data_IF_305496782185
#
_entry.id   IF_305496782185
#
_cell.length_a   1.000
_cell.length_b   1.000
_cell.length_c   1.000
_cell.angle_alpha   90.00
_cell.angle_beta   90.00
_cell.angle_gamma   90.00
#
_symmetry.space_group_name_H-M   'P 1'
#
loop_
_entity.id
_entity.type
_entity.pdbx_description
1 polymer ?
#
# COMPACT_ATOMS: atom_id res chain seq x y z
N UNK A 1 24.20 4.88 -16.16
CA UNK A 1 23.01 5.78 -15.81
C UNK A 1 22.94 6.50 -14.63
N UNK A 2 24.60 7.01 -14.62
CA UNK A 2 25.05 7.82 -13.48
C UNK A 2 24.99 9.13 -13.46
N UNK A 3 24.82 9.50 -15.36
CA UNK A 3 25.05 11.15 -15.36
C UNK A 3 23.68 11.66 -14.74
N UNK A 4 22.34 11.50 -15.23
CA UNK A 4 21.49 12.36 -14.28
C UNK A 4 21.58 12.60 -12.95
N UNK A 5 22.14 11.87 -11.94
CA UNK A 5 21.54 11.67 -10.91
C UNK A 5 23.05 13.00 -10.14
N UNK A 6 24.39 12.48 -10.98
CA UNK A 6 25.68 13.13 -10.05
C UNK A 6 25.51 14.70 -10.76
N UNK A 7 25.30 14.73 -12.23
CA UNK A 7 25.30 16.41 -12.24
C UNK A 7 24.50 17.52 -11.77
N UNK A 8 23.09 16.84 -10.79
CA UNK A 8 22.00 17.79 -10.01
C UNK A 8 22.28 18.05 -8.69
N UNK A 9 23.28 17.43 -8.71
CA UNK A 9 22.99 16.83 -6.71
C UNK A 9 21.73 17.00 -5.75
N UNK A 10 20.62 16.48 -6.86
CA UNK A 10 19.23 16.92 -6.38
C UNK A 10 18.94 15.30 -5.67
N UNK A 11 19.59 14.20 -6.43
CA UNK A 11 19.07 13.05 -5.65
C UNK A 11 20.51 12.33 -5.08
N UNK A 12 20.72 12.82 -3.88
CA UNK A 12 21.82 12.12 -2.96
C UNK A 12 21.81 10.31 -3.39
N UNK A 13 22.16 9.58 -4.42
CA UNK A 13 21.96 8.02 -4.18
C UNK A 13 22.75 7.33 -3.07
N UNK A 14 23.60 8.05 -2.27
CA UNK A 14 24.34 6.96 -1.48
C UNK A 14 24.72 8.47 -0.26
N UNK A 15 24.54 8.36 1.35
CA UNK A 15 25.43 8.40 2.60
C UNK A 15 24.38 10.13 2.95
N UNK A 16 24.52 10.82 2.10
CA UNK A 16 23.43 11.78 2.92
C UNK A 16 21.89 11.70 2.99
N UNK A 17 21.78 11.40 4.04
CA UNK A 17 19.99 11.74 4.79
C UNK A 17 19.39 13.00 4.45
N UNK A 18 19.02 13.41 3.47
CA UNK A 18 19.01 14.79 3.18
C UNK A 18 17.07 14.07 2.96
N UNK A 19 15.90 14.89 3.53
CA UNK A 19 14.55 14.79 3.47
C UNK A 19 14.13 14.83 2.25
N UNK A 20 15.01 15.40 0.95
CA UNK A 20 15.05 15.13 -0.45
C UNK A 20 15.20 13.73 -1.09
N UNK A 21 16.05 13.40 -0.29
CA UNK A 21 16.29 11.51 -1.15
C UNK A 21 15.36 10.82 -0.45
N UNK A 22 14.33 10.88 0.24
CA UNK A 22 12.88 10.03 0.14
C UNK A 22 12.08 10.46 -0.80
N UNK A 23 12.61 11.59 -1.60
CA UNK A 23 11.27 11.72 -2.17
C UNK A 23 11.20 10.27 -3.67
N UNK A 24 12.51 10.16 -4.01
CA UNK A 24 12.89 9.11 -5.18
C UNK A 24 11.83 7.64 -4.82
N UNK A 25 12.19 7.13 -3.40
CA UNK A 25 12.02 5.49 -3.17
C UNK A 25 10.16 5.82 -3.07
N UNK A 26 9.73 7.07 -2.62
CA UNK A 26 8.65 7.66 -1.89
C UNK A 26 7.92 7.30 -3.26
N UNK A 27 8.32 7.92 -4.39
CA UNK A 27 7.54 7.68 -5.52
C UNK A 27 7.48 6.59 -5.94
N UNK A 28 8.61 6.07 -5.99
CA UNK A 28 8.41 4.11 -6.69
C UNK A 28 7.37 3.46 -5.85
N UNK A 29 7.63 3.20 -4.72
CA UNK A 29 6.31 3.05 -3.65
C UNK A 29 4.94 3.22 -4.09
N UNK A 30 5.08 4.97 -4.02
CA UNK A 30 3.62 5.45 -4.61
C UNK A 30 2.85 5.32 -6.00
N UNK A 31 3.54 5.49 -6.84
CA UNK A 31 3.34 4.56 -8.27
C UNK A 31 3.02 3.07 -8.09
N UNK A 32 3.75 2.27 -7.69
CA UNK A 32 3.45 0.53 -7.60
C UNK A 32 2.33 0.92 -6.52
N UNK A 33 2.08 1.44 -5.83
CA UNK A 33 0.84 1.32 -4.58
C UNK A 33 -0.37 1.87 -5.69
N UNK A 34 -0.28 2.51 -6.59
CA UNK A 34 -1.73 3.82 -7.37
C UNK A 34 -1.78 2.57 -8.46
N UNK A 35 -0.62 2.11 -8.94
CA UNK A 35 -1.10 1.13 -10.02
C UNK A 35 -2.27 -0.34 -9.47
N UNK A 36 -1.71 -0.73 -8.07
CA UNK A 36 -2.33 -1.94 -7.95
C UNK A 36 -3.63 -1.25 -7.08
N UNK A 37 -3.99 0.01 -6.63
CA UNK A 37 -5.06 0.20 -5.93
C UNK A 37 -6.07 0.99 -6.79
N UNK A 38 -5.85 1.22 -8.15
CA UNK A 38 -6.41 1.63 -9.31
C UNK A 38 -7.50 0.68 -9.70
N UNK A 39 -7.35 0.22 -10.35
CA UNK A 39 -8.39 -1.38 -10.70
C UNK A 39 -9.08 -1.56 -9.41
N UNK A 40 -8.67 -1.92 -8.32
CA UNK A 40 -9.63 -2.50 -7.09
C UNK A 40 -10.69 -1.12 -6.57
N UNK A 41 -10.09 0.15 -6.92
CA UNK A 41 -11.42 0.97 -6.62
C UNK A 41 -12.21 1.21 -7.69
N UNK A 42 -11.78 0.84 -9.10
CA UNK A 42 -12.69 0.88 -10.11
C UNK A 42 -13.84 -0.07 -10.26
N UNK A 43 -13.80 -1.36 -9.51
CA UNK A 43 -14.12 -2.33 -9.69
C UNK A 43 -15.16 -2.38 -8.55
N UNK A 44 -14.44 -1.75 -7.14
CA UNK A 44 -15.45 -1.46 -5.49
C UNK A 44 -16.80 -0.01 -6.49
N UNK A 45 -16.03 0.77 -7.22
CA UNK A 45 -17.10 1.87 -7.61
C UNK A 45 -17.72 0.97 -8.31
N UNK A 46 -17.70 0.25 -9.52
CA UNK A 46 -18.61 -0.02 -10.47
C UNK A 46 -19.21 -1.13 -9.88
N UNK A 47 -18.98 -2.22 -9.08
CA UNK A 47 -20.23 -2.72 -8.02
C UNK A 47 -21.09 -1.97 -6.89
N UNK A 48 -20.88 -0.55 -6.62
CA UNK A 48 -21.56 -0.18 -6.04
C UNK A 48 -22.47 0.54 -6.74
N UNK A 49 -22.37 1.23 -7.94
CA UNK A 49 -22.77 2.00 -9.32
C UNK A 49 -23.98 1.17 -9.94
N UNK A 50 -23.88 -0.62 -9.36
CA UNK A 50 -24.94 -1.28 -10.30
C UNK A 50 -25.88 -1.72 -9.25
N UNK A 51 -25.92 -1.18 -8.05
CA UNK A 51 -26.26 -1.67 -6.69
C UNK A 51 -28.20 -0.97 -7.01
N UNK A 52 -29.24 -1.55 -7.00
CA UNK A 52 -30.73 -0.88 -6.73
C UNK A 52 -30.94 0.06 -6.44
N UNK A 53 -30.28 0.63 -4.71
CA UNK A 53 -30.07 2.76 -4.77
C UNK A 53 -29.45 3.44 -5.71
N UNK A 54 -28.66 3.13 -6.42
CA UNK A 54 -27.69 4.10 -7.50
C UNK A 54 -28.85 4.37 -8.49
N UNK A 55 -30.10 2.72 -9.11
CA UNK A 55 -31.04 2.98 -9.83
C UNK A 55 -32.23 3.93 -9.42
N UNK A 56 -32.50 4.20 -8.52
CA UNK A 56 -33.55 4.48 -7.64
C UNK A 56 -33.14 6.05 -7.27
N UNK A 57 -31.88 6.26 -6.88
CA UNK A 57 -30.98 7.42 -7.18
C UNK A 57 -31.22 8.52 -8.68
N UNK A 58 -30.73 7.77 -9.40
CA UNK A 58 -30.81 8.09 -10.76
C UNK A 58 -32.23 8.45 -11.16
N UNK A 59 -33.30 7.64 -10.48
CA UNK A 59 -34.47 8.14 -11.00
C UNK A 59 -35.30 9.37 -10.35
N UNK A 60 -34.76 9.69 -8.97
CA UNK A 60 -35.08 11.01 -8.78
C UNK A 60 -34.51 12.01 -8.80
N UNK A 61 -33.29 12.14 -9.96
CA UNK A 61 -32.40 12.71 -10.70
C UNK A 61 -31.48 13.62 -10.29
N UNK A 62 -30.45 12.78 -9.60
CA UNK A 62 -29.41 13.16 -8.80
C UNK A 62 -28.03 13.16 -9.56
N UNK A 63 -27.50 13.78 -10.02
CA UNK A 63 -26.73 13.89 -11.46
C UNK A 63 -25.07 12.50 -10.80
N UNK A 64 -25.13 12.16 -11.50
CA UNK A 64 -23.80 10.98 -11.42
C UNK A 64 -22.84 11.57 -10.67
N UNK A 65 -22.23 12.95 -11.04
CA UNK A 65 -21.11 13.95 -10.41
C UNK A 65 -21.49 13.55 -8.83
N UNK A 66 -22.58 13.66 -8.15
CA UNK A 66 -22.79 13.24 -6.77
C UNK A 66 -22.93 12.65 -6.77
N UNK A 67 -23.83 11.56 -6.96
CA UNK A 67 -24.00 9.84 -6.62
C UNK A 67 -22.50 9.57 -6.55
N UNK A 68 -21.34 9.81 -7.49
CA UNK A 68 -20.15 9.19 -7.38
C UNK A 68 -19.77 10.22 -6.08
N UNK A 69 -19.13 11.29 -5.81
CA UNK A 69 -18.56 11.55 -4.62
C UNK A 69 -19.07 11.12 -2.93
N UNK A 70 -20.58 11.33 -3.25
CA UNK A 70 -21.10 11.05 -1.57
C UNK A 70 -22.00 9.67 -1.49
N UNK A 71 -21.82 8.96 -2.62
CA UNK A 71 -22.98 7.66 -2.37
C UNK A 71 -21.80 6.63 -2.68
N UNK A 72 -21.22 6.08 -3.94
CA UNK A 72 -20.58 5.49 -4.11
C UNK A 72 -18.96 5.88 -3.80
N UNK A 73 -18.24 6.64 -3.70
CA UNK A 73 -16.88 6.48 -2.89
C UNK A 73 -17.22 6.28 -1.92
N UNK A 74 -17.68 6.72 -0.93
CA UNK A 74 -17.49 6.26 0.83
C UNK A 74 -17.66 5.25 0.75
N UNK A 75 -18.72 4.55 0.32
CA UNK A 75 -18.99 3.18 0.32
C UNK A 75 -17.94 1.85 -0.75
N UNK A 76 -17.67 2.48 -1.44
CA UNK A 76 -16.40 1.86 -2.01
C UNK A 76 -15.37 1.75 -1.21
N UNK A 77 -14.61 2.91 -0.72
CA UNK A 77 -13.67 3.00 -0.04
C UNK A 77 -13.84 2.07 1.40
N UNK A 78 -14.28 2.22 2.10
CA UNK A 78 -15.27 1.26 3.28
C UNK A 78 -14.76 0.18 3.04
N UNK A 79 -15.31 -0.61 2.08
CA UNK A 79 -15.12 -2.12 1.52
C UNK A 79 -13.42 -2.08 0.95
N UNK A 80 -12.92 -1.25 0.85
CA UNK A 80 -11.39 -0.80 0.33
C UNK A 80 -10.67 -1.38 1.58
N UNK A 81 -10.70 -0.73 2.88
CA UNK A 81 -10.35 -0.88 4.25
C UNK A 81 -9.62 -2.25 4.50
N UNK A 82 -9.92 -3.32 4.35
CA UNK A 82 -9.48 -4.68 4.65
C UNK A 82 -8.12 -4.74 3.88
N UNK A 83 -8.54 -4.64 2.43
CA UNK A 83 -7.36 -4.78 1.67
C UNK A 83 -6.52 -4.02 1.61
N UNK A 84 -6.70 -2.83 1.94
CA UNK A 84 -5.51 -1.91 2.33
C UNK A 84 -4.72 -2.23 3.30
N UNK A 85 -5.31 -2.82 4.44
CA UNK A 85 -4.43 -3.45 5.63
C UNK A 85 -3.83 -4.38 5.23
N UNK A 86 -4.06 -5.37 4.40
CA UNK A 86 -3.77 -6.19 4.13
C UNK A 86 -2.36 -6.10 3.13
N UNK A 87 -2.39 -5.55 2.37
CA UNK A 87 -1.49 -4.79 1.59
C UNK A 87 0.07 -4.21 2.05
N UNK A 88 -0.20 -3.71 3.64
CA UNK A 88 1.07 -2.93 4.48
C UNK A 88 1.81 -4.22 4.42
N UNK A 89 1.05 -5.42 4.85
CA UNK A 89 2.23 -6.84 4.80
C UNK A 89 3.49 -7.07 3.36
N UNK A 90 2.40 -6.78 2.48
CA UNK A 90 3.28 -6.89 0.91
C UNK A 90 4.14 -5.16 0.93
N UNK A 91 3.81 -4.31 1.31
CA UNK A 91 4.35 -3.37 1.22
C UNK A 91 5.87 -3.08 2.15
N UNK A 92 5.44 -4.13 3.30
CA UNK A 92 7.01 -4.31 3.88
C UNK A 92 8.10 -5.07 2.88
N UNK A 93 7.45 -6.05 2.78
CA UNK A 93 8.38 -6.91 1.79
C UNK A 93 8.99 -6.20 0.38
N UNK A 94 8.18 -5.36 -0.19
CA UNK A 94 8.84 -4.17 -1.67
C UNK A 94 9.36 -3.60 -0.68
N UNK A 95 9.55 -2.61 0.37
CA UNK A 95 10.15 -1.90 1.01
C UNK A 95 11.83 -2.63 1.20
N UNK A 96 11.79 -3.64 1.37
CA UNK A 96 13.06 -4.68 1.46
C UNK A 96 13.77 -4.20 0.35
N UNK A 97 13.57 -4.41 -0.68
CA UNK A 97 13.72 -4.35 -2.01
C UNK A 97 14.51 -2.74 -2.19
N UNK A 98 13.71 -1.80 -1.85
CA UNK A 98 13.82 -0.44 -2.07
C UNK A 98 15.09 -0.10 -1.53
N UNK A 99 15.26 -0.24 -0.16
CA UNK A 99 15.78 0.57 1.19
C UNK A 99 17.17 -0.06 0.91
N UNK A 100 17.29 -1.74 0.25
CA UNK A 100 18.84 -2.09 -0.66
C UNK A 100 19.25 -1.16 -1.89
N UNK A 101 17.77 -0.87 -2.25
CA UNK A 101 18.68 -0.25 -3.63
C UNK A 101 18.97 1.10 -4.13
N UNK A 102 18.57 2.40 -2.43
CA UNK A 102 18.84 3.26 -2.50
C UNK A 102 19.55 3.69 -0.96
N UNK A 103 20.48 2.50 -0.52
CA UNK A 103 20.96 2.26 0.49
C UNK A 103 20.51 2.78 1.81
N UNK A 104 19.46 3.02 2.11
CA UNK A 104 18.49 3.40 3.43
C UNK A 104 18.85 2.12 4.21
N UNK A 105 19.47 3.51 5.44
CA UNK A 105 19.88 2.42 6.53
C UNK A 105 18.16 2.18 6.92
N UNK A 106 17.67 0.81 7.02
CA UNK A 106 16.56 -0.11 7.19
C UNK A 106 16.18 -1.40 7.54
N UNK A 107 15.44 -2.27 7.68
CA UNK A 107 15.37 -3.51 8.08
C UNK A 107 16.03 -4.24 7.09
N UNK A 108 15.25 -3.97 5.51
CA UNK A 108 15.38 -4.38 4.41
C UNK A 108 16.72 -4.18 4.05
N UNK A 109 17.10 -3.45 4.44
CA UNK A 109 18.90 -3.08 3.95
C UNK A 109 19.96 -3.87 4.98
N UNK A 110 19.79 -4.14 5.89
CA UNK A 110 20.61 -4.98 7.30
C UNK A 110 20.49 -6.65 6.35
N UNK A 111 19.74 -6.91 6.16
CA UNK A 111 19.41 -8.03 5.62
C UNK A 111 20.02 -8.18 4.41
N UNK A 112 20.00 -7.09 3.53
CA UNK A 112 20.94 -7.54 2.11
C UNK A 112 22.56 -7.36 2.71
N UNK A 113 22.95 -6.58 3.52
CA UNK A 113 23.99 -6.68 4.08
C UNK A 113 24.80 -8.04 4.84
N UNK A 114 23.78 -8.64 5.47
CA UNK A 114 24.08 -10.19 6.68
C UNK A 114 23.86 -10.91 5.27
N UNK A 115 23.28 -10.88 3.85
CA UNK A 115 23.42 -11.56 3.42
C UNK A 115 24.62 -11.56 2.54
N UNK A 116 25.45 -10.47 1.84
CA UNK A 116 26.66 -10.69 1.43
C UNK A 116 27.65 -10.83 2.34
N UNK A 117 27.46 -10.97 3.99
CA UNK A 117 28.20 -11.16 4.69
C UNK A 117 28.76 -12.79 5.47
N UNK A 118 27.42 -13.32 4.64
CA UNK A 118 27.42 -14.55 4.80
C UNK A 118 26.60 -14.87 5.99
N UNK A 119 26.25 -14.21 7.01
CA UNK A 119 26.24 -14.43 8.59
C UNK A 119 24.56 -15.08 8.47
N UNK A 120 24.68 -16.38 8.30
CA UNK A 120 23.24 -17.16 8.07
C UNK A 120 22.63 -16.91 9.98
N UNK A 121 23.31 -16.91 10.74
CA UNK A 121 22.39 -16.57 12.20
C UNK A 121 21.40 -15.51 12.08
N UNK A 122 22.07 -14.27 11.60
CA UNK A 122 21.34 -12.91 11.28
C UNK A 122 20.42 -12.87 10.60
N UNK A 123 20.83 -13.76 9.66
CA UNK A 123 19.29 -13.88 7.86
C UNK A 123 18.24 -14.55 8.75
N UNK A 124 18.40 -15.18 9.62
CA UNK A 124 17.37 -16.32 10.12
C UNK A 124 16.24 -15.40 11.38
N UNK A 125 17.30 -14.95 11.51
CA UNK A 125 16.66 -13.70 13.07
C UNK A 125 15.72 -12.52 12.05
N UNK A 126 16.64 -12.30 11.47
CA UNK A 126 15.92 -10.89 10.59
C UNK A 126 14.54 -11.19 9.71
N UNK A 127 14.66 -12.28 8.73
CA UNK A 127 13.35 -13.20 7.95
C UNK A 127 12.50 -13.62 9.09
N UNK A 128 12.97 -14.32 10.26
CA UNK A 128 11.77 -14.65 11.08
C UNK A 128 10.87 -13.29 11.89
N UNK A 129 11.31 -12.10 12.45
CA UNK A 129 10.91 -11.16 12.48
C UNK A 129 10.38 -10.10 11.82
N UNK A 130 10.88 -10.05 10.10
CA UNK A 130 10.15 -9.78 8.99
C UNK A 130 8.57 -10.23 9.26
N UNK A 131 8.69 -11.63 8.77
CA UNK A 131 7.50 -12.67 8.47
C UNK A 131 6.64 -12.89 9.88
N UNK A 132 6.76 -12.49 11.23
CA UNK A 132 6.05 -12.42 12.14
C UNK A 132 5.48 -10.93 12.27
N UNK A 133 5.97 -9.71 11.68
CA UNK A 133 5.76 -8.59 11.21
C UNK A 133 4.44 -8.57 10.41
N UNK A 134 4.95 -9.08 9.62
CA UNK A 134 3.64 -9.87 8.19
C UNK A 134 2.32 -10.11 8.51
N UNK A 135 2.50 -11.22 9.40
CA UNK A 135 1.89 -12.28 9.68
C UNK A 135 0.68 -11.30 11.00
N UNK A 136 1.21 -10.66 11.67
CA UNK A 136 0.24 -9.66 13.01
C UNK A 136 -0.26 -8.50 11.52
N UNK A 137 0.43 -7.94 10.48
CA UNK A 137 -0.35 -7.14 10.07
C UNK A 137 -1.94 -8.05 8.93
N UNK A 138 -1.52 -9.15 8.48
CA UNK A 138 -2.54 -10.07 8.19
C UNK A 138 -3.78 -10.20 8.89
N UNK A 139 -3.24 -10.38 10.52
CA UNK A 139 -4.12 -11.33 11.40
C UNK A 139 -5.08 -9.71 11.90
N UNK A 140 -4.59 -8.64 11.96
CA UNK A 140 -4.97 -7.47 11.90
C UNK A 140 -6.06 -6.97 11.07
N UNK A 141 -5.48 -7.02 9.63
CA UNK A 141 -6.49 -6.94 8.83
C UNK A 141 -7.60 -7.97 8.35
N UNK A 142 -7.57 -9.01 8.77
CA UNK A 142 -8.32 -9.91 8.81
C UNK A 142 -9.77 -9.87 9.85
N UNK A 143 -8.64 -9.66 11.36
CA UNK A 143 -9.69 -8.56 12.06
C UNK A 143 -11.03 -7.38 11.89
N UNK A 144 -9.83 -6.78 10.97
CA UNK A 144 -10.67 -5.34 10.10
C UNK A 144 -11.72 -6.04 9.72
N UNK A 145 -11.61 -6.72 8.98
CA UNK A 145 -12.91 -7.45 7.37
C UNK A 145 -13.87 -8.42 8.23
N UNK A 146 -13.33 -8.96 9.30
CA UNK A 146 -14.45 -9.51 9.93
C UNK A 146 -15.59 -8.31 11.05
N UNK A 147 -14.91 -7.20 11.66
CA UNK A 147 -15.92 -6.46 12.02
C UNK A 147 -16.35 -5.34 11.28
N UNK A 148 -16.24 -5.00 10.10
CA UNK A 148 -16.75 -4.19 9.15
C UNK A 148 -17.72 -5.01 8.24
N UNK A 149 -17.31 -6.13 8.19
CA UNK A 149 -18.47 -7.57 7.14
C UNK A 149 -19.78 -7.47 8.02
N UNK A 150 -19.42 -7.76 9.33
CA UNK A 150 -20.03 -7.60 10.70
C UNK A 150 -21.35 -6.70 10.47
N UNK A 151 -21.06 -5.67 10.46
CA UNK A 151 -22.02 -4.05 10.14
C UNK A 151 -22.65 -3.91 9.27
N UNK A 152 -21.95 -4.66 7.88
CA UNK A 152 -22.64 -4.87 6.71
C UNK A 152 -24.05 -5.62 6.49
N UNK A 153 -23.72 -6.40 7.06
CA UNK A 153 -25.12 -7.66 7.54
C UNK A 153 -25.72 -7.09 8.19
N UNK A 154 -25.58 -6.64 8.91
CA UNK A 154 -26.82 -5.89 10.04
C UNK A 154 -27.78 -4.37 9.22
N UNK A 155 -27.29 -3.82 8.30
CA UNK A 155 -27.72 -2.98 7.56
C UNK A 155 -29.19 -3.33 6.40
N UNK A 156 -28.55 -4.59 5.87
CA UNK A 156 -29.64 -5.17 5.16
C UNK A 156 -31.07 -6.19 6.10
#
# INVERSE_FOLDING_TARGET
MDYFAVQKSLISVAGNITLISYISPALCIGIFGASFYTPLLMDALNNESAEDYAFYARCRGLSEIRLLFFHFLPRAVIGLIPNFLQSIGLALANATIIESIFSIPGFGYLIVNHVLDHDTPMIHAEVFFLALAIALCNIAADFAQWTIGSKKAVMY
#
